data_IF_120030008000
#
_entry.id   IF_120030008000
#
_cell.length_a   1.000
_cell.length_b   1.000
_cell.length_c   1.000
_cell.angle_alpha   90.00
_cell.angle_beta   90.00
_cell.angle_gamma   90.00
#
_symmetry.space_group_name_H-M   'P 1'
#
loop_
_entity.id
_entity.type
_entity.pdbx_description
1 polymer ?
#
# COMPACT_ATOMS: atom_id res chain seq x y z
N UNK A 1 -3.52 -24.24 74.94
CA UNK A 1 -3.22 -25.06 73.88
C UNK A 1 -4.47 -25.35 72.87
N UNK A 2 -5.42 -25.03 72.99
CA UNK A 2 -6.51 -24.88 71.93
C UNK A 2 -6.61 -24.04 71.13
N UNK A 3 -6.60 -23.00 72.06
CA UNK A 3 -6.33 -21.41 71.20
C UNK A 3 -5.20 -21.03 70.54
N UNK A 4 -3.96 -21.95 70.92
CA UNK A 4 -2.89 -21.35 70.06
C UNK A 4 -2.69 -22.26 68.92
N UNK A 5 -3.68 -23.60 68.95
CA UNK A 5 -3.60 -24.39 67.89
C UNK A 5 -4.79 -23.07 66.71
N UNK A 6 -5.57 -22.70 67.33
CA UNK A 6 -6.29 -22.46 66.42
C UNK A 6 -5.96 -20.77 66.06
N UNK A 7 -4.96 -20.58 66.53
CA UNK A 7 -4.05 -19.06 65.72
C UNK A 7 -3.46 -19.51 64.67
N UNK A 8 -2.85 -20.70 65.00
CA UNK A 8 -1.98 -20.95 64.34
C UNK A 8 -2.67 -21.47 62.59
N UNK A 9 -3.68 -22.06 62.92
CA UNK A 9 -4.62 -22.80 61.68
C UNK A 9 -5.13 -21.30 61.07
N UNK A 10 -5.38 -20.41 61.56
CA UNK A 10 -5.68 -18.94 60.64
C UNK A 10 -5.03 -18.41 60.18
N UNK A 11 -3.50 -18.39 61.01
CA UNK A 11 -2.53 -18.00 60.21
C UNK A 11 -1.87 -18.43 59.07
N UNK A 12 -1.84 -19.88 59.29
CA UNK A 12 -1.50 -20.68 57.90
C UNK A 12 -3.12 -20.61 56.64
N UNK A 13 -3.74 -20.16 57.18
CA UNK A 13 -4.75 -20.06 56.21
C UNK A 13 -4.38 -18.27 55.58
N UNK A 14 -4.36 -17.75 56.32
CA UNK A 14 -3.80 -16.35 55.65
C UNK A 14 -2.73 -16.49 55.08
N UNK A 15 -1.85 -17.28 55.61
CA UNK A 15 -0.77 -17.16 54.52
C UNK A 15 -0.99 -17.57 53.24
N UNK A 16 -1.54 -18.65 53.06
CA UNK A 16 -1.73 -19.64 52.34
C UNK A 16 -3.27 -18.51 51.22
N UNK A 17 -4.00 -17.76 51.30
CA UNK A 17 -4.53 -16.39 50.81
C UNK A 17 -4.33 -15.58 50.46
N UNK A 18 -2.95 -15.33 50.97
CA UNK A 18 -1.87 -13.82 50.43
C UNK A 18 -0.88 -14.20 49.58
N UNK A 19 -0.63 -15.65 49.89
CA UNK A 19 0.35 -16.15 48.73
C UNK A 19 -0.29 -16.61 47.19
N UNK A 20 -1.53 -16.64 47.47
CA UNK A 20 -2.56 -16.58 46.34
C UNK A 20 -2.84 -15.47 45.59
N UNK A 21 -3.07 -14.35 46.46
CA UNK A 21 -3.72 -13.32 45.89
C UNK A 21 -2.14 -12.48 45.23
N UNK A 22 -1.01 -12.81 46.01
CA UNK A 22 0.37 -12.21 45.61
C UNK A 22 0.51 -13.01 44.18
N UNK A 23 0.70 -13.87 43.59
CA UNK A 23 0.68 -14.82 42.36
C UNK A 23 -0.38 -14.27 41.56
N UNK A 24 -1.69 -14.43 41.69
CA UNK A 24 -2.63 -13.32 40.62
C UNK A 24 -2.54 -12.28 40.29
N UNK A 25 -1.57 -11.29 41.24
CA UNK A 25 -1.73 -10.29 40.79
C UNK A 25 -0.48 -9.89 40.10
N UNK A 26 0.75 -10.60 40.42
CA UNK A 26 2.08 -10.81 39.44
C UNK A 26 1.54 -11.41 38.33
N UNK A 27 0.52 -12.13 38.13
CA UNK A 27 0.42 -12.95 36.93
C UNK A 27 -0.25 -11.69 35.73
N UNK A 28 -1.41 -11.17 36.82
CA UNK A 28 -2.00 -9.73 36.19
C UNK A 28 -1.11 -8.48 35.86
N UNK A 29 -0.10 -8.29 36.75
CA UNK A 29 0.87 -7.26 36.48
C UNK A 29 1.80 -7.77 34.89
N UNK A 30 2.40 -9.07 34.71
CA UNK A 30 2.50 -9.94 33.95
C UNK A 30 1.96 -9.53 32.28
N UNK A 31 0.80 -9.84 32.47
CA UNK A 31 -0.36 -9.62 31.28
C UNK A 31 -1.07 -7.98 31.00
N UNK A 32 -0.30 -7.30 32.08
CA UNK A 32 -0.72 -6.16 31.93
C UNK A 32 0.68 -5.22 30.94
N UNK A 33 1.76 -5.62 31.60
CA UNK A 33 2.55 -5.05 31.04
C UNK A 33 3.15 -5.97 29.11
N UNK A 34 2.84 -7.09 28.91
CA UNK A 34 2.76 -7.67 27.65
C UNK A 34 1.58 -6.51 26.82
N UNK A 35 0.42 -6.61 27.40
CA UNK A 35 -0.60 -5.74 26.97
C UNK A 35 -0.20 -4.27 26.69
N UNK A 36 0.52 -3.54 27.50
CA UNK A 36 0.72 -2.08 27.07
C UNK A 36 2.32 -2.11 26.03
N UNK A 37 3.05 -3.09 26.22
CA UNK A 37 3.90 -3.36 24.58
C UNK A 37 2.99 -3.91 23.17
N UNK A 38 1.87 -4.21 23.37
CA UNK A 38 1.36 -4.70 22.18
C UNK A 38 0.65 -3.51 21.90
N UNK A 39 -0.02 -2.78 22.49
CA UNK A 39 -0.76 -1.35 22.79
C UNK A 39 0.74 -0.17 22.05
N UNK A 40 1.70 -0.20 22.54
CA UNK A 40 2.80 0.71 21.96
C UNK A 40 3.22 0.32 20.65
N UNK A 41 3.47 -0.86 19.99
CA UNK A 41 4.03 -1.71 19.03
C UNK A 41 2.53 -0.95 18.04
N UNK A 42 1.17 -1.29 18.51
CA UNK A 42 0.35 -0.79 17.85
C UNK A 42 0.26 0.51 17.19
N UNK A 43 -0.08 1.13 18.64
CA UNK A 43 0.63 2.97 17.99
C UNK A 43 1.55 3.42 17.41
N UNK A 44 2.70 3.08 17.30
CA UNK A 44 3.70 3.21 16.92
C UNK A 44 3.94 2.78 15.13
N UNK A 45 2.79 1.59 14.68
CA UNK A 45 2.35 1.41 13.41
C UNK A 45 1.11 2.45 12.75
N UNK A 46 0.48 2.70 13.45
CA UNK A 46 -0.40 3.57 13.27
C UNK A 46 -0.07 5.01 12.99
N UNK A 47 0.88 5.25 13.62
CA UNK A 47 1.54 6.76 13.63
C UNK A 47 2.33 6.64 11.84
N UNK A 48 3.39 5.85 11.69
CA UNK A 48 3.44 5.59 10.54
C UNK A 48 2.97 5.73 9.47
N UNK A 49 1.82 4.69 9.30
CA UNK A 49 0.29 4.59 8.68
C UNK A 49 -0.11 6.10 8.60
N UNK A 50 -0.47 6.88 9.84
CA UNK A 50 -1.05 8.36 9.71
C UNK A 50 -0.13 9.10 8.93
N UNK A 51 1.19 9.53 8.94
CA UNK A 51 2.75 10.00 8.18
C UNK A 51 2.47 9.85 6.64
N UNK A 52 2.23 8.32 5.91
CA UNK A 52 2.29 8.33 4.97
C UNK A 52 1.68 8.18 4.32
N UNK A 53 0.05 8.53 4.75
CA UNK A 53 -1.10 8.74 4.39
C UNK A 53 -0.96 10.75 3.97
N UNK A 54 -0.92 11.42 4.98
CA UNK A 54 -0.71 12.79 4.82
C UNK A 54 0.09 13.34 3.55
N UNK A 55 1.43 12.27 3.25
CA UNK A 55 2.40 12.62 2.61
C UNK A 55 1.80 12.14 0.99
N UNK A 56 1.20 10.98 1.00
CA UNK A 56 0.73 10.96 -0.24
C UNK A 56 -0.58 11.42 -0.69
N UNK A 57 -1.13 11.82 0.50
CA UNK A 57 -2.31 13.37 0.50
C UNK A 57 -1.95 14.16 -0.36
N UNK A 58 -0.67 14.59 0.47
CA UNK A 58 -0.40 15.99 -0.32
C UNK A 58 0.39 15.90 -1.83
N UNK A 59 1.31 14.63 -2.55
CA UNK A 59 1.28 14.57 -3.39
C UNK A 59 0.09 14.64 -4.61
N UNK A 60 -0.35 13.73 -4.06
CA UNK A 60 -1.83 14.05 -5.16
C UNK A 60 -2.23 15.15 -4.98
N UNK A 61 -2.67 16.37 -3.79
CA UNK A 61 -3.00 17.40 -4.25
C UNK A 61 -1.87 18.12 -5.44
N UNK A 62 -1.15 18.29 -4.67
CA UNK A 62 0.13 19.30 -5.61
C UNK A 62 0.17 18.61 -6.94
N UNK A 63 0.29 17.48 -7.05
CA UNK A 63 0.04 16.66 -8.77
C UNK A 63 -1.16 17.12 -9.09
N UNK A 64 -2.32 17.21 -9.08
CA UNK A 64 -3.32 17.27 -9.23
C UNK A 64 -3.70 18.98 -9.96
N UNK A 65 -3.40 19.57 -9.20
CA UNK A 65 -2.48 21.03 -9.03
C UNK A 65 -2.03 21.25 -9.97
N UNK A 66 -0.91 21.17 -10.18
CA UNK A 66 0.06 20.88 -11.48
C UNK A 66 -0.43 20.27 -12.84
N UNK A 67 -1.46 19.63 -13.12
CA UNK A 67 -2.06 18.94 -13.62
C UNK A 67 -3.58 20.19 -14.38
N UNK A 68 -4.02 20.43 -13.30
CA UNK A 68 -4.76 21.71 -13.66
C UNK A 68 -3.89 23.01 -14.54
N UNK A 69 -2.89 23.22 -14.09
CA UNK A 69 -2.45 24.61 -14.78
C UNK A 69 -1.81 24.04 -16.19
N UNK A 70 -0.98 22.71 -16.42
CA UNK A 70 -0.72 22.20 -17.43
C UNK A 70 -1.84 22.30 -18.28
N UNK A 71 -2.77 21.82 -17.97
CA UNK A 71 -4.15 21.90 -18.87
C UNK A 71 -4.52 23.10 -19.76
N UNK A 72 -4.49 24.02 -18.63
CA UNK A 72 -4.75 25.59 -18.69
C UNK A 72 -3.86 26.51 -19.58
N UNK A 73 -2.46 26.26 -19.29
CA UNK A 73 -1.34 26.42 -20.12
C UNK A 73 -1.46 25.67 -21.99
N UNK A 74 -1.62 24.70 -21.87
CA UNK A 74 -1.82 23.27 -23.19
C UNK A 74 -2.95 24.46 -23.78
N UNK A 75 -4.42 24.68 -23.24
CA UNK A 75 -5.93 25.26 -23.60
C UNK A 75 -5.17 26.68 -24.56
N UNK A 76 -4.48 27.39 -23.71
CA UNK A 76 -4.36 28.87 -24.02
C UNK A 76 -3.03 28.90 -24.92
N UNK A 77 -2.49 27.99 -24.99
CA UNK A 77 -1.16 28.04 -26.71
C UNK A 77 -2.30 27.18 -27.32
N UNK A 78 -2.67 25.99 -27.46
CA UNK A 78 -3.78 26.08 -28.41
C UNK A 78 -4.62 26.84 -29.05
N UNK A 79 -5.60 27.68 -28.22
CA UNK A 79 -6.00 28.79 -28.80
C UNK A 79 -5.46 29.66 -29.55
N UNK A 80 -4.28 30.38 -29.14
CA UNK A 80 -3.14 31.01 -29.58
C UNK A 80 -3.16 30.60 -31.12
N UNK A 81 -2.30 29.43 -31.20
CA UNK A 81 -1.91 28.78 -32.30
C UNK A 81 -3.18 28.87 -33.69
N UNK A 82 -4.42 28.11 -33.12
CA UNK A 82 -5.69 28.58 -33.78
C UNK A 82 -5.98 29.95 -34.55
N UNK A 83 -6.01 30.75 -33.48
CA UNK A 83 -6.20 32.08 -33.37
C UNK A 83 -5.21 32.72 -34.88
N UNK A 84 -3.77 32.16 -34.85
CA UNK A 84 -2.72 32.38 -35.94
C UNK A 84 -3.04 31.32 -36.72
N UNK A 85 -3.88 30.59 -36.92
CA UNK A 85 -3.74 29.60 -38.15
C UNK A 85 -2.08 28.72 -38.31
N UNK A 86 -1.64 28.88 -36.96
CA UNK A 86 -0.35 28.16 -36.99
C UNK A 86 -0.14 26.34 -36.70
N UNK A 87 -0.63 25.98 -37.97
CA UNK A 87 -1.03 24.18 -37.76
C UNK A 87 0.25 23.55 -37.50
N UNK A 88 1.54 23.96 -38.41
CA UNK A 88 2.48 23.46 -37.73
C UNK A 88 2.99 23.23 -36.09
N UNK A 89 2.87 24.49 -36.05
CA UNK A 89 3.30 24.97 -34.38
C UNK A 89 2.43 24.15 -33.73
N UNK A 90 1.07 23.76 -33.95
CA UNK A 90 -0.08 22.78 -33.08
C UNK A 90 0.69 21.66 -32.96
N UNK A 91 1.00 20.79 -34.09
CA UNK A 91 1.23 19.50 -34.33
C UNK A 91 2.55 19.54 -33.28
N UNK A 92 3.67 20.66 -33.51
CA UNK A 92 4.73 20.26 -32.24
C UNK A 92 4.75 20.42 -30.60
N UNK A 93 3.06 20.74 -30.88
CA UNK A 93 2.61 21.01 -29.37
C UNK A 93 1.79 19.58 -28.67
N UNK A 94 1.44 19.34 -30.05
CA UNK A 94 0.91 17.87 -29.75
C UNK A 94 1.79 16.83 -29.22
N UNK A 95 3.01 17.08 -30.35
CA UNK A 95 3.94 16.13 -30.42
C UNK A 95 4.68 16.23 -28.95
N UNK A 96 5.03 17.03 -28.70
CA UNK A 96 5.34 17.24 -27.23
C UNK A 96 4.87 16.79 -26.02
N UNK A 97 3.45 16.64 -25.79
CA UNK A 97 2.75 15.56 -25.05
C UNK A 97 3.28 14.47 -24.65
N UNK A 98 3.45 13.67 -26.25
CA UNK A 98 4.32 12.44 -25.55
C UNK A 98 5.02 12.14 -24.97
N UNK A 99 6.05 12.98 -24.54
CA UNK A 99 6.99 13.16 -23.86
C UNK A 99 6.42 13.27 -22.11
N UNK A 100 5.36 14.12 -21.83
CA UNK A 100 4.91 14.25 -20.64
C UNK A 100 4.40 13.40 -20.13
N UNK A 101 3.70 11.98 -20.99
CA UNK A 101 3.17 10.96 -20.58
C UNK A 101 4.30 9.87 -19.04
N UNK A 102 5.01 10.08 -19.49
CA UNK A 102 6.45 9.30 -18.65
C UNK A 102 7.10 10.21 -17.12
N UNK A 103 6.66 11.27 -17.16
CA UNK A 103 6.41 12.40 -15.91
C UNK A 103 5.54 12.10 -15.29
N UNK A 104 3.94 11.51 -15.70
CA UNK A 104 2.72 11.10 -14.75
C UNK A 104 3.13 9.55 -14.21
N UNK A 105 3.60 8.71 -14.94
CA UNK A 105 4.24 7.33 -14.88
C UNK A 105 5.14 7.21 -13.57
N UNK A 106 5.79 8.39 -13.36
CA UNK A 106 7.12 8.27 -12.52
C UNK A 106 6.70 8.51 -11.38
N UNK A 107 5.93 9.92 -11.19
CA UNK A 107 5.33 9.89 -9.76
C UNK A 107 4.11 9.18 -9.24
N UNK A 108 3.09 8.76 -10.28
CA UNK A 108 2.49 7.52 -9.83
C UNK A 108 3.80 6.20 -9.45
N UNK A 109 4.53 5.91 -9.98
CA UNK A 109 5.48 4.69 -9.37
C UNK A 109 5.51 5.07 -7.53
N UNK A 110 6.50 6.33 -7.80
CA UNK A 110 7.17 7.10 -6.81
C UNK A 110 5.95 6.54 -5.24
N UNK A 111 4.74 7.21 -6.09
CA UNK A 111 3.46 7.19 -4.47
C UNK A 111 3.34 5.39 -4.30
N UNK A 112 3.16 4.57 -5.47
CA UNK A 112 2.77 3.34 -5.12
C UNK A 112 3.79 2.77 -4.28
N UNK A 113 5.38 2.82 -4.68
CA UNK A 113 6.37 2.29 -4.32
C UNK A 113 6.26 2.85 -2.64
N UNK A 114 6.04 4.25 -1.83
CA UNK A 114 5.64 4.61 -0.94
C UNK A 114 4.45 3.68 0.18
N UNK A 115 3.52 3.34 -0.94
CA UNK A 115 2.68 2.67 -0.08
C UNK A 115 2.94 1.26 -0.23
N UNK A 116 3.51 1.13 -0.74
CA UNK A 116 3.94 -0.76 -0.78
C UNK A 116 5.67 -0.93 -1.33
N UNK A 117 6.24 -0.76 -0.28
CA UNK A 117 7.55 -0.63 -0.65
C UNK A 117 8.21 -2.05 -0.90
N UNK A 118 7.77 -3.41 -0.66
CA UNK A 118 8.22 -4.31 -1.23
C UNK A 118 7.22 -5.31 -2.29
N UNK A 119 6.27 -4.33 -2.75
CA UNK A 119 5.93 -4.74 -3.93
C UNK A 119 6.39 -5.64 -4.84
N UNK A 120 7.37 -5.18 -5.53
CA UNK A 120 8.00 -6.17 -6.46
C UNK A 120 8.12 -7.43 -6.35
N UNK A 121 8.79 -7.88 -4.89
CA UNK A 121 9.31 -8.98 -4.34
C UNK A 121 8.07 -9.99 -3.96
N UNK A 122 6.67 -9.17 -3.51
CA UNK A 122 5.21 -9.59 -3.02
C UNK A 122 4.69 -9.88 -4.02
N UNK A 123 4.85 -9.69 -5.08
CA UNK A 123 3.82 -9.34 -6.53
C UNK A 123 4.74 -10.84 -7.39
N UNK A 124 5.71 -11.02 -7.24
CA UNK A 124 6.77 -11.71 -7.81
C UNK A 124 6.79 -13.13 -7.41
N UNK A 125 6.47 -13.40 -5.77
CA UNK A 125 6.11 -14.45 -5.09
C UNK A 125 4.92 -15.02 -5.09
N UNK A 126 4.08 -14.08 -6.07
CA UNK A 126 2.88 -15.08 -6.29
C UNK A 126 2.88 -15.49 -7.40
N UNK A 127 3.64 -15.48 -9.15
CA UNK A 127 4.51 -16.04 -10.10
C UNK A 127 5.57 -17.11 -9.82
N UNK A 128 5.11 -17.69 -10.71
CA UNK A 128 5.83 -19.16 -11.09
C UNK A 128 6.81 -18.90 -11.54
N UNK A 129 8.39 -19.20 -10.71
CA UNK A 129 9.84 -18.42 -10.55
C UNK A 129 10.63 -18.27 -11.98
N UNK A 130 9.76 -18.91 -12.96
CA UNK A 130 10.22 -18.38 -14.59
C UNK A 130 9.24 -17.62 -14.93
N UNK A 131 7.93 -17.10 -14.43
CA UNK A 131 7.45 -16.22 -14.83
C UNK A 131 7.56 -14.81 -14.16
N UNK A 132 9.00 -14.66 -13.52
CA UNK A 132 8.91 -13.05 -12.74
C UNK A 132 9.02 -12.01 -13.67
N UNK A 133 8.75 -11.46 -13.29
CA UNK A 133 8.84 -9.50 -14.19
C UNK A 133 9.54 -8.94 -13.26
N UNK A 134 10.53 -8.20 -13.91
CA UNK A 134 11.81 -7.15 -13.39
C UNK A 134 10.88 -5.57 -14.05
N UNK A 135 11.13 -4.79 -13.96
CA UNK A 135 11.29 -3.20 -14.38
C UNK A 135 12.91 -3.10 -15.18
N UNK A 136 11.98 -2.59 -16.64
CA UNK A 136 13.80 -2.96 -17.55
C UNK A 136 14.58 -1.35 -16.57
N UNK A 137 16.12 -1.17 -17.05
CA UNK A 137 16.50 -0.08 -16.61
C UNK A 137 16.16 1.09 -17.22
N UNK A 138 15.70 1.81 -15.54
CA UNK A 138 15.13 2.99 -16.00
C UNK A 138 13.28 3.46 -15.70
N UNK A 139 13.03 2.10 -15.44
CA UNK A 139 11.78 1.69 -15.15
C UNK A 139 11.39 1.71 -13.45
N UNK A 140 10.64 2.15 -12.89
CA UNK A 140 10.93 1.48 -11.52
C UNK A 140 9.69 0.52 -10.94
N UNK A 141 8.74 0.45 -12.12
CA UNK A 141 7.37 -0.46 -12.32
C UNK A 141 7.39 -0.91 -13.61
N UNK A 142 6.90 -1.73 -13.77
CA UNK A 142 6.13 -2.31 -15.14
C UNK A 142 4.36 -2.14 -15.24
N UNK A 143 3.95 -2.04 -16.50
CA UNK A 143 2.85 -2.35 -16.62
C UNK A 143 2.21 -2.94 -15.83
N UNK A 144 2.19 -4.34 -15.89
CA UNK A 144 1.38 -5.01 -14.90
C UNK A 144 1.37 -5.06 -13.32
N UNK A 145 2.91 -4.63 -13.06
CA UNK A 145 2.87 -4.00 -11.44
C UNK A 145 1.58 -2.71 -11.29
N UNK A 146 1.95 -1.63 -12.27
CA UNK A 146 1.12 -0.46 -12.05
C UNK A 146 -0.49 -1.29 -11.58
N UNK A 147 -0.77 -1.90 -12.84
CA UNK A 147 -2.27 -2.47 -13.01
C UNK A 147 -2.92 -3.05 -11.55
N UNK A 148 -1.47 -4.27 -10.93
CA UNK A 148 -1.74 -4.70 -9.65
C UNK A 148 -1.65 -3.67 -8.48
N UNK A 149 -0.90 -2.84 -8.41
CA UNK A 149 -0.63 -2.14 -7.20
C UNK A 149 -1.81 -1.28 -7.42
N UNK A 150 -2.24 -1.02 -8.57
CA UNK A 150 -3.56 -0.05 -8.21
C UNK A 150 -5.19 -1.05 -8.20
N UNK A 151 -5.10 -2.47 -8.31
CA UNK A 151 -5.73 -3.23 -7.42
C UNK A 151 -5.82 -3.63 -6.34
N UNK A 152 -4.32 -3.42 -5.72
CA UNK A 152 -4.13 -3.48 -4.33
C UNK A 152 -4.84 -2.41 -3.74
N UNK A 153 -4.52 -1.49 -3.96
CA UNK A 153 -5.78 0.02 -3.80
C UNK A 153 -7.10 0.10 -3.55
N UNK A 154 -7.57 -1.08 -4.12
CA UNK A 154 -9.10 -0.85 -4.86
C UNK A 154 -9.22 -0.47 -5.88
N UNK A 155 -8.63 0.02 -7.16
CA UNK A 155 -8.88 0.13 -8.35
C UNK A 155 -8.91 -0.92 -8.73
N UNK A 156 -10.59 -1.33 -8.88
CA UNK A 156 -10.54 -3.47 -9.39
C UNK A 156 -11.24 -3.30 -11.03
N UNK A 157 -12.43 -1.80 -11.34
CA UNK A 157 -12.46 -2.13 -12.69
C UNK A 157 -11.76 -1.70 -13.88
N UNK A 158 -11.96 -2.63 -14.75
CA UNK A 158 -11.12 -2.79 -15.80
C UNK A 158 -10.72 -1.24 -16.58
N UNK A 159 -12.60 -0.54 -16.85
CA UNK A 159 -12.27 1.05 -16.99
C UNK A 159 -11.69 1.94 -15.86
N UNK A 160 -11.53 2.09 -15.12
CA UNK A 160 -11.10 2.73 -14.08
C UNK A 160 -9.35 2.70 -13.99
N UNK A 161 -8.82 1.24 -14.21
CA UNK A 161 -7.48 0.81 -14.72
C UNK A 161 -7.32 1.72 -15.54
N UNK A 162 -8.15 1.47 -16.79
CA UNK A 162 -7.65 1.76 -18.05
C UNK A 162 -7.46 3.29 -18.26
N UNK A 163 -8.35 4.03 -17.47
CA UNK A 163 -8.25 5.49 -17.61
C UNK A 163 -6.87 6.02 -16.92
N UNK A 164 -6.88 5.26 -15.99
CA UNK A 164 -5.56 5.98 -14.61
C UNK A 164 -3.92 5.60 -15.55
N UNK A 165 -4.26 4.69 -16.54
CA UNK A 165 -2.94 4.32 -17.29
C UNK A 165 -2.69 4.70 -18.51
N UNK A 166 -3.82 5.19 -18.90
CA UNK A 166 -3.43 5.95 -20.19
C UNK A 166 -3.71 4.83 -21.45
N UNK A 167 -4.62 3.43 -20.85
CA UNK A 167 -4.50 2.25 -21.70
C UNK A 167 -5.86 2.32 -22.07
N UNK A 168 -6.48 1.00 -23.77
CA UNK A 168 -7.37 0.27 -23.50
C UNK A 168 -7.96 -0.72 -22.36
N UNK A 169 -9.48 -0.80 -22.21
CA UNK A 169 -9.86 -1.73 -21.50
C UNK A 169 -9.28 -3.48 -21.95
N UNK A 170 -9.41 -3.36 -23.19
CA UNK A 170 -8.92 -4.45 -23.55
C UNK A 170 -7.37 -5.15 -23.77
N UNK A 171 -6.62 -3.93 -23.46
CA UNK A 171 -5.40 -3.99 -22.94
C UNK A 171 -4.73 -4.00 -21.53
N UNK A 172 -5.72 -3.78 -20.66
CA UNK A 172 -5.83 -4.05 -18.94
C UNK A 172 -6.14 -5.52 -19.25
N UNK A 173 -7.15 -6.11 -19.69
CA UNK A 173 -7.70 -7.35 -19.88
C UNK A 173 -6.55 -8.44 -20.12
N UNK A 174 -5.76 -7.63 -21.15
CA UNK A 174 -4.98 -8.69 -21.81
C UNK A 174 -3.71 -8.65 -20.62
N UNK A 175 -3.22 -8.14 -20.41
CA UNK A 175 -2.17 -7.59 -18.76
C UNK A 175 -2.50 -8.96 -17.94
N UNK A 176 -4.12 -8.22 -17.29
CA UNK A 176 -4.85 -9.27 -16.18
C UNK A 176 -4.55 -10.75 -16.41
N UNK A 177 -4.72 -10.96 -17.83
CA UNK A 177 -4.85 -12.74 -18.18
C UNK A 177 -3.57 -13.21 -18.13
N UNK A 178 -2.36 -12.66 -18.52
CA UNK A 178 -1.37 -12.60 -18.58
C UNK A 178 -0.64 -13.14 -17.13
N UNK A 179 -0.95 -11.98 -16.72
CA UNK A 179 -0.59 -12.17 -14.91
C UNK A 179 -1.18 -13.31 -14.20
N UNK A 180 -2.40 -13.72 -14.24
CA UNK A 180 -3.03 -14.87 -14.21
C UNK A 180 -2.58 -16.13 -14.38
N UNK A 181 -2.22 -16.30 -15.79
CA UNK A 181 -1.74 -17.28 -16.25
C UNK A 181 -0.55 -17.70 -16.12
N UNK A 182 0.27 -16.67 -15.27
CA UNK A 182 1.54 -17.00 -14.66
C UNK A 182 2.02 -17.28 -13.32
N UNK A 183 0.20 -16.79 -12.93
CA UNK A 183 0.16 -17.16 -11.04
C UNK A 183 0.41 -18.64 -10.61
N UNK A 184 0.91 -18.69 -9.66
CA UNK A 184 0.73 -20.06 -8.56
C UNK A 184 -0.40 -20.22 -8.19
N UNK A 185 -1.22 -19.70 -8.19
CA UNK A 185 -2.54 -19.74 -6.95
C UNK A 185 -3.59 -19.92 -8.39
N UNK A 186 -4.78 -19.92 -7.85
CA UNK A 186 -5.92 -19.78 -8.62
C UNK A 186 -6.20 -18.35 -8.21
N UNK A 187 -7.63 -17.66 -9.50
CA UNK A 187 -7.33 -16.32 -9.29
C UNK A 187 -7.65 -15.97 -7.93
N UNK A 188 -8.56 -16.62 -7.32
CA UNK A 188 -9.11 -16.30 -6.05
C UNK A 188 -7.95 -15.77 -4.89
N UNK A 189 -7.62 -16.88 -4.95
CA UNK A 189 -6.40 -17.11 -4.05
C UNK A 189 -4.80 -15.89 -4.50
N UNK A 190 -5.14 -15.88 -5.63
CA UNK A 190 -4.05 -14.61 -6.03
C UNK A 190 -4.33 -13.61 -5.92
N UNK A 191 -5.68 -13.09 -5.80
CA UNK A 191 -6.46 -11.88 -5.52
C UNK A 191 -6.40 -11.68 -4.27
N UNK A 192 -6.63 -12.80 -3.09
CA UNK A 192 -6.47 -12.44 -1.60
C UNK A 192 -5.12 -12.19 -1.27
N UNK A 193 -3.89 -12.99 -1.47
CA UNK A 193 -2.55 -12.80 -1.39
C UNK A 193 -2.19 -10.95 -2.20
N UNK A 194 -2.69 -11.11 -2.75
CA UNK A 194 -2.29 -9.49 -3.55
C UNK A 194 -2.53 -8.51 -2.57
N UNK A 195 -3.84 -8.49 -1.67
CA UNK A 195 -4.23 -7.56 -0.79
C UNK A 195 -3.58 -8.14 0.75
N UNK A 196 -3.34 -9.12 0.91
CA UNK A 196 -3.17 -9.25 2.15
C UNK A 196 -1.41 -8.57 2.26
N UNK A 197 -0.99 -7.78 3.24
CA UNK A 197 0.06 -7.41 3.64
C UNK A 197 0.87 -8.74 3.74
N UNK A 198 2.24 -9.39 2.60
CA UNK A 198 3.36 -9.71 3.68
C UNK A 198 3.88 -9.35 4.39
N UNK A 199 3.26 -10.19 5.78
CA UNK A 199 4.28 -10.24 6.97
C UNK A 199 5.07 -11.08 6.70
N UNK A 200 6.49 -9.99 6.60
CA UNK A 200 7.53 -11.08 6.33
C UNK A 200 8.18 -11.59 7.37
N UNK A 201 7.30 -12.67 8.19
CA UNK A 201 7.92 -13.21 9.53
C UNK A 201 9.44 -13.47 8.79
N UNK A 202 10.36 -12.55 9.71
CA UNK A 202 12.24 -12.69 10.13
C UNK A 202 11.96 -13.36 11.41
#
# INVERSE_FOLDING_TARGET
IVLLIAAIIVMKKQRKTLHRQKSLIESQMKHLYEKNVQIASINKELIEAGHIKEVVLSQLIVGSANHQVAIEKLRKEVLRRLTIRDYEGLKNVFDAQKGAAFDTFYQMDSILQMLFPDFEESFNSLLRPECRIVPKTGERLTVEMRIFALIRLGITKNEDLARSLNYSVNTIKSYKTRVLNAARYDKEEFYKRLKEKVNTEV
#
